data_IF_792453321184
#
_entry.id   IF_792453321184
#
_cell.length_a   1.000
_cell.length_b   1.000
_cell.length_c   1.000
_cell.angle_alpha   90.00
_cell.angle_beta   90.00
_cell.angle_gamma   90.00
#
_symmetry.space_group_name_H-M   'P 1'
#
loop_
_entity.id
_entity.type
_entity.pdbx_description
1 polymer ?
#
# COMPACT_ATOMS: atom_id res chain seq x y z
N UNK A 1 -29.49 -62.09 -11.81
CA UNK A 1 -28.62 -61.54 -12.87
C UNK A 1 -28.46 -60.18 -11.95
N UNK A 2 -27.53 -59.86 -10.58
CA UNK A 2 -26.93 -58.77 -10.22
C UNK A 2 -25.61 -58.39 -10.53
N UNK A 3 -26.00 -57.13 -11.56
CA UNK A 3 -24.22 -56.87 -11.28
C UNK A 3 -24.32 -55.45 -10.48
N UNK A 4 -22.85 -56.17 -9.56
CA UNK A 4 -22.42 -55.05 -8.41
C UNK A 4 -21.35 -53.85 -9.10
N UNK A 5 -21.54 -53.30 -8.23
CA UNK A 5 -21.15 -51.55 -8.74
C UNK A 5 -20.06 -51.45 -7.53
N UNK A 6 -18.57 -51.70 -8.32
CA UNK A 6 -17.79 -51.22 -7.30
C UNK A 6 -17.00 -50.09 -7.51
N UNK A 7 -17.16 -49.65 -6.09
CA UNK A 7 -17.12 -48.14 -5.54
C UNK A 7 -15.47 -48.15 -5.50
N UNK A 8 -15.03 -47.34 -6.27
CA UNK A 8 -13.53 -47.19 -6.09
C UNK A 8 -13.31 -46.24 -5.40
N UNK A 9 -12.86 -46.08 -3.97
CA UNK A 9 -12.83 -45.25 -2.92
C UNK A 9 -11.20 -44.49 -3.60
N UNK A 10 -11.32 -43.21 -3.92
CA UNK A 10 -10.20 -42.37 -4.08
C UNK A 10 -9.84 -41.82 -2.53
N UNK A 11 -8.47 -42.26 -2.21
CA UNK A 11 -8.35 -41.88 -0.57
C UNK A 11 -6.99 -40.98 -1.01
N UNK A 12 -7.60 -39.59 -1.08
CA UNK A 12 -6.78 -38.56 -0.59
C UNK A 12 -6.11 -38.02 0.60
N UNK A 13 -5.09 -38.48 0.25
CA UNK A 13 -3.75 -38.40 1.02
C UNK A 13 -3.41 -36.94 1.38
N UNK A 14 -4.37 -36.09 2.32
CA UNK A 14 -3.48 -34.56 2.31
C UNK A 14 -2.75 -34.81 3.32
N UNK A 15 -1.24 -34.78 2.90
CA UNK A 15 -0.62 -34.67 3.87
C UNK A 15 -0.39 -33.21 4.06
N UNK A 16 -0.95 -33.06 5.63
CA UNK A 16 -0.61 -31.88 6.15
C UNK A 16 1.39 -31.46 6.48
N UNK A 17 1.95 -31.08 5.48
CA UNK A 17 3.22 -30.18 5.71
C UNK A 17 2.69 -29.30 7.25
N UNK A 18 3.37 -29.97 8.04
CA UNK A 18 3.20 -28.94 9.40
C UNK A 18 4.34 -27.80 9.28
N UNK A 19 3.87 -26.29 8.84
CA UNK A 19 4.33 -25.12 8.37
C UNK A 19 4.65 -24.46 9.54
N UNK A 20 4.49 -25.00 11.25
CA UNK A 20 4.49 -24.53 12.48
C UNK A 20 5.66 -24.34 12.96
N UNK A 21 7.09 -24.56 12.85
CA UNK A 21 7.80 -24.49 13.47
C UNK A 21 8.87 -23.57 12.86
N UNK A 22 8.69 -22.90 11.65
CA UNK A 22 10.13 -22.37 11.13
C UNK A 22 9.66 -20.98 11.57
N UNK A 23 8.68 -20.47 11.58
CA UNK A 23 8.07 -19.24 12.07
C UNK A 23 8.03 -18.57 13.62
N UNK A 24 8.36 -19.36 14.42
CA UNK A 24 8.40 -19.22 15.68
C UNK A 24 9.91 -18.86 16.15
N UNK A 25 11.07 -20.02 15.71
CA UNK A 25 11.99 -19.45 15.87
C UNK A 25 12.65 -18.16 15.16
N UNK A 26 12.11 -18.55 14.35
CA UNK A 26 12.67 -16.64 13.64
C UNK A 26 11.82 -16.12 14.41
N UNK A 27 10.38 -15.60 14.87
CA UNK A 27 10.17 -14.20 15.46
C UNK A 27 10.95 -14.46 16.63
N UNK A 28 11.07 -15.08 17.82
CA UNK A 28 12.29 -14.66 19.08
C UNK A 28 13.27 -14.22 19.08
N UNK A 29 13.99 -14.85 17.75
CA UNK A 29 15.65 -14.29 17.39
C UNK A 29 15.50 -12.59 17.00
N UNK A 30 14.70 -12.63 15.96
CA UNK A 30 14.43 -10.87 15.61
C UNK A 30 13.86 -10.18 16.31
N UNK A 31 12.98 -10.36 17.50
CA UNK A 31 12.93 -9.58 18.26
C UNK A 31 14.02 -8.73 19.35
N UNK A 32 14.98 -9.79 19.69
CA UNK A 32 15.88 -9.45 19.95
C UNK A 32 17.07 -8.96 19.78
N UNK A 33 17.22 -8.89 18.01
CA UNK A 33 18.27 -8.22 17.10
C UNK A 33 17.62 -6.93 17.11
N UNK A 34 16.44 -6.74 16.65
CA UNK A 34 16.30 -4.93 16.59
C UNK A 34 15.99 -4.31 18.25
N UNK A 35 16.24 -4.85 19.20
CA UNK A 35 16.17 -4.73 20.79
C UNK A 35 17.57 -4.37 20.81
N UNK A 36 18.48 -5.35 20.30
CA UNK A 36 20.50 -5.36 21.00
C UNK A 36 21.30 -4.29 20.38
N UNK A 37 20.92 -4.54 18.99
CA UNK A 37 21.62 -3.47 17.87
C UNK A 37 20.99 -1.28 18.67
N UNK A 38 21.64 -0.89 18.18
CA UNK A 38 22.63 0.53 18.38
C UNK A 38 21.19 1.01 17.11
N UNK A 39 20.28 0.68 16.49
CA UNK A 39 19.19 1.73 16.39
C UNK A 39 18.44 2.67 16.87
N UNK A 40 18.67 3.11 18.13
CA UNK A 40 18.31 4.37 18.14
C UNK A 40 19.18 5.64 16.92
N UNK A 41 20.88 5.24 16.84
CA UNK A 41 21.64 6.10 16.05
C UNK A 41 21.14 5.77 14.57
N UNK A 42 20.59 4.74 13.97
CA UNK A 42 19.79 4.98 12.65
C UNK A 42 18.57 5.63 12.55
N UNK A 43 17.71 5.43 13.39
CA UNK A 43 16.47 6.48 13.59
C UNK A 43 16.56 8.15 14.16
N UNK A 44 17.79 8.27 14.52
CA UNK A 44 18.58 9.89 15.05
C UNK A 44 19.11 10.50 13.50
N UNK A 45 20.19 9.49 12.99
CA UNK A 45 20.39 10.11 11.91
C UNK A 45 19.65 10.77 10.59
N UNK A 46 18.65 9.35 10.21
CA UNK A 46 17.68 10.00 9.65
C UNK A 46 16.09 10.50 10.15
N UNK A 47 16.04 10.39 11.38
CA UNK A 47 15.09 11.16 11.84
C UNK A 47 13.74 10.64 11.68
N UNK A 48 13.58 10.17 10.90
CA UNK A 48 12.28 9.57 10.00
C UNK A 48 11.75 8.38 10.30
N UNK A 49 12.16 7.54 11.22
CA UNK A 49 12.06 6.13 10.85
C UNK A 49 11.63 5.19 11.84
N UNK A 50 10.20 6.12 12.25
CA UNK A 50 9.36 5.34 13.41
C UNK A 50 8.56 4.35 12.60
N UNK A 51 7.94 4.95 11.55
CA UNK A 51 6.72 4.14 10.64
C UNK A 51 6.94 3.89 9.24
N UNK A 52 6.72 4.85 8.77
CA UNK A 52 6.78 5.56 7.54
C UNK A 52 8.31 6.09 6.92
N UNK A 53 8.73 5.78 5.69
CA UNK A 53 9.61 6.03 5.30
C UNK A 53 9.44 7.23 3.89
N UNK A 54 10.30 8.34 4.14
CA UNK A 54 10.07 9.38 2.99
C UNK A 54 11.62 8.53 2.08
N UNK A 55 11.01 8.62 1.02
CA UNK A 55 12.49 8.53 0.08
C UNK A 55 12.89 9.46 -0.35
N UNK A 56 12.34 10.93 -0.64
CA UNK A 56 13.53 11.58 -0.81
C UNK A 56 14.82 11.92 0.30
N UNK A 57 14.61 11.45 1.49
CA UNK A 57 15.76 11.66 2.22
C UNK A 57 16.93 10.83 2.18
N UNK A 58 16.76 9.72 1.50
CA UNK A 58 17.55 8.92 0.89
C UNK A 58 18.68 9.61 -0.81
N UNK A 59 19.92 9.56 -1.03
CA UNK A 59 20.43 9.56 -2.21
C UNK A 59 20.65 8.94 -3.33
N UNK A 60 20.23 7.20 -2.80
CA UNK A 60 20.75 6.44 -3.67
C UNK A 60 20.38 4.84 -2.81
N UNK A 61 20.21 3.72 -3.63
CA UNK A 61 19.46 2.32 -3.01
C UNK A 61 20.91 2.08 -1.66
N UNK A 62 21.85 2.80 -1.79
CA UNK A 62 22.83 1.86 -0.62
C UNK A 62 22.75 2.97 0.67
N UNK A 63 22.00 4.03 0.67
CA UNK A 63 21.65 4.57 1.75
C UNK A 63 20.87 4.26 2.53
N UNK A 64 19.62 3.86 1.27
CA UNK A 64 18.26 2.82 1.72
C UNK A 64 18.42 1.63 2.24
N UNK A 65 19.69 0.58 1.71
CA UNK A 65 20.04 -0.49 2.37
C UNK A 65 20.85 -0.15 4.01
N UNK A 66 21.42 0.76 4.55
CA UNK A 66 22.00 1.24 6.13
C UNK A 66 20.60 1.23 6.64
N UNK A 67 19.44 1.07 5.87
CA UNK A 67 18.40 1.27 7.32
C UNK A 67 16.97 -0.26 7.36
N UNK A 68 17.12 -0.65 5.88
CA UNK A 68 16.32 -1.91 5.35
C UNK A 68 17.46 -3.20 5.02
N UNK A 69 16.98 -4.04 5.34
CA UNK A 69 17.76 -5.46 4.54
C UNK A 69 16.94 -5.61 3.45
N UNK A 70 17.60 -5.76 2.03
CA UNK A 70 16.78 -6.20 0.89
C UNK A 70 17.05 -7.69 0.44
N UNK A 71 16.28 -8.79 0.32
CA UNK A 71 16.92 -9.90 0.27
C UNK A 71 15.53 -10.36 -0.96
N UNK A 72 16.19 -11.12 -1.84
CA UNK A 72 15.52 -11.47 -2.91
C UNK A 72 15.25 -13.15 -3.24
N UNK A 73 14.75 -13.67 -3.54
CA UNK A 73 14.18 -14.62 -3.88
C UNK A 73 15.10 -15.77 -4.82
N UNK A 74 15.28 -16.53 -5.15
CA UNK A 74 15.51 -17.52 -6.11
C UNK A 74 15.20 -17.66 -7.47
N UNK A 75 15.32 -18.08 -8.75
CA UNK A 75 15.37 -18.07 -10.14
C UNK A 75 13.50 -19.34 -9.98
N UNK A 76 13.83 -19.87 -9.21
CA UNK A 76 12.14 -20.33 -8.97
C UNK A 76 11.04 -19.23 -8.09
N UNK A 77 11.40 -18.84 -7.23
CA UNK A 77 10.41 -18.09 -6.63
C UNK A 77 10.61 -16.85 -6.46
N UNK A 78 10.23 -15.41 -7.43
CA UNK A 78 10.53 -14.22 -7.47
C UNK A 78 10.22 -13.83 -6.81
N UNK A 79 10.37 -12.98 -5.53
CA UNK A 79 10.04 -12.37 -4.43
C UNK A 79 11.42 -11.29 -3.91
N UNK A 80 10.42 -10.50 -3.47
CA UNK A 80 11.58 -9.57 -2.67
C UNK A 80 11.48 -9.39 -1.17
N UNK A 81 12.10 -9.55 -0.21
CA UNK A 81 11.45 -9.40 0.87
C UNK A 81 12.73 -7.89 1.72
N UNK A 82 11.71 -6.83 2.31
CA UNK A 82 12.30 -5.84 2.90
C UNK A 82 12.23 -6.22 4.56
N UNK A 83 13.28 -5.68 5.20
CA UNK A 83 13.11 -6.04 6.47
C UNK A 83 13.76 -4.62 7.02
N UNK A 84 13.08 -4.27 8.21
CA UNK A 84 12.91 -3.12 8.46
C UNK A 84 12.53 -2.96 10.38
N UNK A 85 13.07 -1.83 11.13
CA UNK A 85 12.71 -1.65 12.14
C UNK A 85 12.01 -0.68 13.16
N UNK A 86 10.92 -0.80 13.23
CA UNK A 86 9.81 0.38 13.49
C UNK A 86 9.83 0.21 15.14
N UNK A 87 10.04 0.91 15.68
CA UNK A 87 9.60 1.18 17.19
C UNK A 87 10.37 0.05 17.72
N UNK A 88 11.28 -0.40 17.51
CA UNK A 88 11.89 -1.21 18.38
C UNK A 88 11.28 -3.20 17.77
N UNK A 89 10.11 -2.93 16.98
CA UNK A 89 9.79 -3.79 16.44
C UNK A 89 9.93 -4.39 14.81
N UNK A 90 10.90 -5.82 14.06
CA UNK A 90 11.17 -5.78 13.08
C UNK A 90 10.29 -6.23 12.28
N UNK A 91 10.04 -5.19 11.19
CA UNK A 91 8.89 -5.54 10.53
C UNK A 91 9.65 -6.24 9.07
N UNK A 92 8.79 -7.04 8.33
CA UNK A 92 8.85 -7.74 7.18
C UNK A 92 7.85 -7.45 6.52
N UNK A 93 8.04 -6.72 5.12
CA UNK A 93 7.25 -6.94 3.75
C UNK A 93 7.73 -7.43 2.67
N UNK A 94 7.28 -8.46 2.43
CA UNK A 94 7.29 -9.02 1.21
C UNK A 94 6.65 -8.87 0.02
N UNK A 95 7.06 -8.45 -1.75
CA UNK A 95 6.54 -8.52 -2.82
C UNK A 95 6.59 -9.59 -3.55
N UNK A 96 5.79 -10.05 -3.79
CA UNK A 96 5.75 -11.74 -4.35
C UNK A 96 5.68 -11.68 -5.98
N UNK A 97 6.23 -12.53 -7.04
CA UNK A 97 5.82 -12.42 -8.01
C UNK A 97 4.38 -12.34 -8.59
N UNK A 98 3.57 -11.97 -9.43
CA UNK A 98 2.22 -12.28 -9.49
C UNK A 98 1.54 -11.30 -10.84
N UNK A 99 0.44 -11.16 -11.20
CA UNK A 99 -0.26 -10.10 -11.42
C UNK A 99 0.04 -8.66 -11.53
N UNK A 100 -0.64 -7.83 -11.89
CA UNK A 100 0.07 -6.69 -12.60
C UNK A 100 -1.01 -5.67 -12.75
N UNK A 101 -1.09 -4.36 -12.89
CA UNK A 101 -1.81 -3.20 -13.46
C UNK A 101 -2.07 -3.53 -14.72
N UNK A 102 -1.12 -3.79 -15.55
CA UNK A 102 -1.03 -4.42 -16.96
C UNK A 102 -2.03 -5.13 -17.18
N UNK A 103 -2.24 -6.18 -16.57
CA UNK A 103 -2.90 -7.58 -16.69
C UNK A 103 -4.29 -7.04 -15.85
N UNK A 104 -4.90 -6.18 -15.34
CA UNK A 104 -6.28 -5.62 -14.97
C UNK A 104 -6.37 -4.80 -16.06
N UNK A 105 -5.49 -3.92 -16.63
CA UNK A 105 -5.98 -3.20 -18.06
C UNK A 105 -6.07 -4.11 -19.44
N UNK A 106 -5.06 -5.16 -19.37
CA UNK A 106 -5.45 -5.84 -20.80
C UNK A 106 -6.90 -6.66 -20.59
N UNK A 107 -6.65 -7.45 -19.59
CA UNK A 107 -8.19 -8.07 -19.03
C UNK A 107 -9.69 -7.08 -19.48
N UNK A 108 -9.25 -5.85 -19.09
CA UNK A 108 -10.85 -4.94 -19.39
C UNK A 108 -11.02 -4.26 -20.44
N UNK A 109 -9.60 -4.18 -21.31
CA UNK A 109 -9.84 -3.52 -22.98
C UNK A 109 -9.19 -4.74 -23.75
N UNK A 110 -8.30 -5.90 -23.75
CA UNK A 110 -8.02 -6.91 -24.44
C UNK A 110 -9.61 -7.85 -24.75
N UNK A 111 -8.91 -9.18 -25.24
CA UNK A 111 -9.79 -10.05 -25.89
C UNK A 111 -10.24 -11.22 -24.65
N UNK A 112 -10.83 -12.02 -24.76
CA UNK A 112 -11.51 -13.35 -24.38
C UNK A 112 -9.90 -14.38 -23.50
N UNK A 113 -9.13 -13.74 -24.36
CA UNK A 113 -8.00 -14.51 -23.87
C UNK A 113 -7.39 -13.84 -23.07
N UNK A 114 -7.29 -12.73 -22.80
CA UNK A 114 -6.65 -12.00 -21.69
C UNK A 114 -7.40 -11.99 -20.44
N UNK A 115 -9.05 -12.00 -20.78
CA UNK A 115 -9.82 -12.40 -19.36
C UNK A 115 -9.60 -13.93 -18.92
N UNK A 116 -9.04 -14.69 -19.91
CA UNK A 116 -8.71 -16.06 -19.22
C UNK A 116 -7.89 -16.48 -18.27
N UNK A 117 -6.43 -15.50 -18.96
CA UNK A 117 -5.48 -15.36 -18.40
C UNK A 117 -5.90 -14.45 -16.82
N UNK A 118 -6.52 -13.55 -16.61
CA UNK A 118 -6.39 -13.30 -15.56
C UNK A 118 -7.32 -14.17 -14.49
N UNK A 119 -8.36 -14.44 -15.12
CA UNK A 119 -9.06 -15.58 -14.17
C UNK A 119 -8.35 -16.55 -13.60
N UNK A 120 -7.09 -17.11 -14.29
CA UNK A 120 -6.32 -18.30 -14.18
C UNK A 120 -5.28 -18.03 -13.23
N UNK A 121 -5.07 -17.01 -13.23
CA UNK A 121 -3.61 -16.20 -12.71
C UNK A 121 -4.36 -15.77 -11.06
N UNK A 122 -5.66 -15.14 -11.17
CA UNK A 122 -5.90 -14.33 -10.23
C UNK A 122 -7.27 -14.77 -10.10
N UNK A 123 -8.18 -15.79 -9.84
CA UNK A 123 -9.51 -15.44 -9.52
C UNK A 123 -10.12 -14.58 -7.98
N UNK A 124 -8.97 -14.61 -7.57
CA UNK A 124 -9.26 -13.20 -6.31
C UNK A 124 -9.98 -12.04 -6.93
N UNK A 125 -9.06 -11.76 -8.15
CA UNK A 125 -9.71 -10.35 -8.87
C UNK A 125 -10.66 -10.32 -9.73
N UNK A 126 -11.34 -11.31 -10.36
CA UNK A 126 -12.06 -11.97 -10.71
C UNK A 126 -13.55 -11.68 -10.27
N UNK A 127 -13.33 -12.23 -8.28
CA UNK A 127 -14.78 -12.62 -7.47
C UNK A 127 -14.38 -10.83 -7.07
N UNK A 128 -13.58 -10.48 -7.07
CA UNK A 128 -13.65 -8.81 -6.08
C UNK A 128 -13.50 -7.79 -7.16
N UNK A 129 -13.90 -8.07 -8.40
CA UNK A 129 -14.13 -7.04 -9.67
C UNK A 129 -14.54 -6.00 -9.36
N UNK A 130 -15.37 -6.02 -8.38
CA UNK A 130 -16.91 -4.57 -7.81
C UNK A 130 -15.91 -3.83 -7.16
N UNK A 131 -14.95 -4.33 -6.15
CA UNK A 131 -13.82 -3.74 -5.45
C UNK A 131 -13.32 -2.92 -6.27
N UNK A 132 -12.42 -3.77 -6.97
CA UNK A 132 -11.63 -2.97 -8.20
C UNK A 132 -11.74 -2.09 -8.92
N UNK A 133 -12.99 -1.91 -9.27
CA UNK A 133 -13.83 -0.98 -10.07
C UNK A 133 -14.04 0.21 -8.99
N UNK A 134 -14.03 0.01 -7.88
CA UNK A 134 -14.64 0.84 -7.02
C UNK A 134 -12.91 1.75 -6.46
N UNK A 135 -11.95 1.33 -6.49
CA UNK A 135 -10.75 1.40 -6.08
C UNK A 135 -10.24 2.34 -7.17
N UNK A 136 -10.34 1.70 -8.20
CA UNK A 136 -9.89 2.34 -9.65
C UNK A 136 -10.36 3.37 -9.68
N UNK A 137 -11.92 3.96 -9.35
CA UNK A 137 -12.83 5.18 -9.61
C UNK A 137 -11.84 6.30 -8.52
N UNK A 138 -11.43 5.57 -7.21
CA UNK A 138 -11.33 6.51 -6.10
C UNK A 138 -9.89 6.91 -6.44
N UNK A 139 -8.99 6.16 -6.97
CA UNK A 139 -7.43 6.24 -7.32
C UNK A 139 -7.38 7.60 -8.46
N UNK A 140 -8.00 7.98 -9.19
CA UNK A 140 -8.08 8.64 -10.87
C UNK A 140 -9.26 9.63 -10.60
N UNK A 141 -8.93 11.05 -11.03
CA UNK A 141 -10.02 11.83 -11.66
C UNK A 141 -10.64 12.10 -12.44
N UNK A 142 -11.88 11.29 -12.70
CA UNK A 142 -12.63 11.06 -14.01
C UNK A 142 -13.59 11.95 -13.97
N UNK A 143 -13.48 12.89 -14.27
CA UNK A 143 -14.43 14.61 -14.40
C UNK A 143 -15.62 14.00 -15.07
N UNK A 144 -15.46 13.67 -16.58
CA UNK A 144 -16.47 13.03 -17.19
C UNK A 144 -17.41 12.18 -16.36
N UNK A 145 -17.28 11.57 -15.72
CA UNK A 145 -18.62 10.82 -14.33
C UNK A 145 -18.46 11.43 -13.32
N UNK A 146 -17.74 12.12 -12.93
CA UNK A 146 -18.04 12.86 -11.47
C UNK A 146 -18.38 13.83 -11.44
N UNK A 147 -17.94 15.29 -12.75
CA UNK A 147 -18.17 16.30 -13.01
C UNK A 147 -16.66 17.19 -12.76
N UNK A 148 -16.37 18.22 -13.12
CA UNK A 148 -15.94 19.32 -12.97
C UNK A 148 -14.95 19.48 -11.89
N UNK A 149 -13.92 19.35 -11.61
CA UNK A 149 -13.13 19.19 -10.28
C UNK A 149 -12.96 17.99 -9.45
N UNK A 150 -13.25 17.06 -10.24
CA UNK A 150 -13.59 15.70 -9.32
C UNK A 150 -12.00 15.04 -8.46
N UNK A 151 -12.15 14.56 -7.68
CA UNK A 151 -10.88 14.42 -6.82
C UNK A 151 -10.42 12.86 -6.91
N UNK A 152 -9.17 12.60 -6.44
CA UNK A 152 -8.29 11.48 -6.12
C UNK A 152 -8.33 11.30 -4.95
N UNK A 153 -7.32 10.19 -4.59
CA UNK A 153 -6.59 10.01 -3.12
C UNK A 153 -5.33 10.87 -3.15
N UNK A 154 -4.75 11.24 -4.25
CA UNK A 154 -3.41 12.12 -5.02
C UNK A 154 -4.02 13.39 -4.33
N UNK A 155 -5.40 13.73 -4.55
CA UNK A 155 -5.64 15.26 -3.81
C UNK A 155 -6.11 15.28 -2.40
N UNK A 156 -5.81 14.58 -2.03
CA UNK A 156 -6.08 14.17 -0.46
C UNK A 156 -4.65 14.25 0.02
N UNK A 157 -3.79 13.67 -0.50
CA UNK A 157 -2.12 13.42 -0.12
C UNK A 157 -1.81 15.32 -0.18
N UNK A 158 -2.31 15.44 -1.01
CA UNK A 158 -1.80 17.13 -2.03
C UNK A 158 -2.13 17.95 -0.64
N UNK A 159 -3.70 17.94 -0.13
CA UNK A 159 -3.85 18.60 0.79
C UNK A 159 -3.35 18.15 2.07
N UNK A 160 -2.50 17.03 1.83
CA UNK A 160 -1.94 17.45 3.69
C UNK A 160 -0.80 18.10 3.39
N UNK A 161 0.11 17.86 2.31
CA UNK A 161 1.06 18.66 2.02
C UNK A 161 0.52 20.30 2.44
N UNK A 162 -0.41 20.49 1.52
CA UNK A 162 -0.36 22.43 1.84
C UNK A 162 -0.77 22.20 3.11
N UNK A 163 -1.58 21.44 3.80
CA UNK A 163 -1.56 21.37 5.35
C UNK A 163 -0.57 21.64 6.38
N UNK A 164 0.30 21.42 6.00
CA UNK A 164 2.02 21.67 6.70
C UNK A 164 1.97 23.07 7.09
N UNK A 165 2.02 23.04 8.46
CA UNK A 165 2.22 24.37 8.72
C UNK A 165 3.66 25.02 8.20
N UNK A 166 3.67 26.18 8.00
CA UNK A 166 4.52 27.21 7.31
C UNK A 166 5.96 27.12 7.98
N UNK A 167 5.91 26.91 9.26
CA UNK A 167 7.16 26.79 9.93
C UNK A 167 7.96 25.49 10.14
N UNK A 168 7.40 24.41 9.92
CA UNK A 168 7.54 23.08 9.61
C UNK A 168 7.96 23.27 7.91
N UNK A 169 7.27 23.77 7.12
CA UNK A 169 7.58 23.54 5.95
C UNK A 169 8.82 24.15 5.55
N UNK A 170 9.30 25.56 6.13
CA UNK A 170 10.13 26.04 5.98
C UNK A 170 11.64 24.85 6.70
N UNK A 171 11.47 24.38 7.25
CA UNK A 171 12.75 23.67 7.87
C UNK A 171 12.86 22.58 6.55
N UNK A 172 12.01 22.13 6.12
CA UNK A 172 12.29 21.30 5.12
C UNK A 172 13.18 21.18 3.84
N UNK A 173 13.68 20.12 3.17
CA UNK A 173 13.84 20.30 1.79
C UNK A 173 13.18 20.26 0.87
N UNK A 174 14.08 21.28 -0.07
CA UNK A 174 12.94 21.55 -1.22
C UNK A 174 12.39 20.32 -2.00
N UNK A 175 13.34 19.06 -1.82
CA UNK A 175 12.96 17.64 -2.43
C UNK A 175 11.90 16.86 -1.57
N UNK A 176 11.63 17.48 -0.02
CA UNK A 176 10.55 16.76 0.53
C UNK A 176 9.47 17.03 -0.14
N UNK A 177 9.06 18.57 -0.26
CA UNK A 177 7.76 19.17 -0.84
C UNK A 177 7.42 18.73 -2.60
N UNK A 178 8.35 17.71 -3.37
CA UNK A 178 8.16 17.31 -4.38
C UNK A 178 7.51 16.37 -4.71
N UNK A 179 6.62 15.40 -6.06
CA UNK A 179 5.79 14.91 -6.23
C UNK A 179 7.03 13.32 -5.04
N UNK A 180 8.14 13.27 -5.28
CA UNK A 180 8.99 12.16 -5.26
C UNK A 180 9.42 12.23 -3.28
N UNK A 181 8.38 13.12 -2.63
CA UNK A 181 8.79 13.23 -1.33
C UNK A 181 7.41 13.29 -0.22
N UNK A 182 6.99 13.84 0.17
CA UNK A 182 5.50 13.63 0.65
C UNK A 182 4.25 13.34 0.34
N UNK A 183 4.22 14.37 -1.22
CA UNK A 183 3.25 14.01 -2.30
C UNK A 183 2.69 12.61 -2.36
N UNK A 184 4.18 11.76 -3.21
CA UNK A 184 4.08 10.59 -3.45
C UNK A 184 3.97 9.43 -1.89
N UNK A 185 4.58 9.62 -0.67
CA UNK A 185 4.53 8.78 0.48
C UNK A 185 2.97 9.13 0.99
N UNK A 186 2.29 10.20 0.94
CA UNK A 186 1.05 10.46 1.79
C UNK A 186 0.22 10.06 0.80
N UNK A 187 0.37 10.11 -0.58
CA UNK A 187 -0.58 9.45 -1.79
C UNK A 187 -0.63 7.37 -1.65
N UNK A 188 0.57 6.57 -1.33
CA UNK A 188 0.65 5.35 -0.87
C UNK A 188 0.04 5.21 0.53
N UNK A 189 -0.13 5.87 1.73
CA UNK A 189 -0.36 5.81 2.71
C UNK A 189 -1.88 5.70 2.68
N UNK A 190 -2.58 7.06 2.04
CA UNK A 190 -3.93 7.13 2.45
C UNK A 190 -4.50 6.79 1.57
N UNK A 191 -4.06 6.21 0.19
CA UNK A 191 -4.96 5.22 -0.86
C UNK A 191 -4.89 3.55 0.38
N UNK A 192 -3.65 3.16 1.12
CA UNK A 192 -3.72 1.81 1.23
C UNK A 192 -4.82 2.05 3.16
N UNK A 193 -4.62 3.29 3.61
CA UNK A 193 -5.34 3.22 5.03
C UNK A 193 -7.15 3.35 4.54
N UNK A 194 -7.13 4.20 3.46
CA UNK A 194 -8.86 4.10 2.86
C UNK A 194 -9.18 2.78 1.94
N UNK A 195 -8.31 2.27 1.38
CA UNK A 195 -9.08 0.54 1.04
C UNK A 195 -8.97 -0.28 2.17
N UNK A 196 -7.92 -0.39 3.29
CA UNK A 196 -7.92 -1.13 4.32
C UNK A 196 -9.30 -0.87 5.06
N UNK A 197 -9.51 0.50 5.42
CA UNK A 197 -11.03 0.95 6.38
C UNK A 197 -12.34 0.84 5.57
N UNK A 198 -12.50 0.88 4.30
CA UNK A 198 -13.65 0.12 3.04
C UNK A 198 -13.93 -0.45 3.07
N UNK A 199 -12.91 -1.30 2.94
CA UNK A 199 -13.08 -2.93 2.15
C UNK A 199 -12.38 -3.75 3.06
N UNK A 200 -10.85 -3.93 2.74
CA UNK A 200 -10.12 -4.93 3.34
C UNK A 200 -8.50 -4.63 3.36
N UNK A 201 -7.60 -5.28 4.43
CA UNK A 201 -6.37 -5.23 4.10
C UNK A 201 -6.02 -5.92 2.90
N UNK A 202 -6.41 -7.07 2.86
CA UNK A 202 -6.37 -8.51 1.86
C UNK A 202 -6.36 -7.42 0.43
N UNK A 203 -7.18 -6.51 0.13
CA UNK A 203 -7.99 -5.80 -1.22
C UNK A 203 -6.74 -4.78 -1.43
N UNK A 204 -6.42 -3.74 0.04
CA UNK A 204 -4.95 -2.83 0.20
C UNK A 204 -3.74 -3.19 -0.72
N UNK A 205 -3.56 -5.05 0.32
CA UNK A 205 -1.97 -5.83 -0.03
C UNK A 205 -1.91 -6.11 -1.45
N UNK A 206 -3.32 -6.49 -2.04
CA UNK A 206 -3.25 -7.28 -3.30
C UNK A 206 -2.74 -5.93 -4.58
N UNK A 207 -3.68 -4.95 -4.11
CA UNK A 207 -3.59 -3.69 -5.33
C UNK A 207 -1.97 -2.64 -5.37
N UNK A 208 -1.80 -2.83 -3.82
CA UNK A 208 -0.24 -1.88 -4.06
C UNK A 208 0.59 -2.82 -4.17
N UNK A 209 0.72 -4.75 -3.90
CA UNK A 209 1.38 -5.44 -4.84
C UNK A 209 1.38 -5.42 -6.25
N UNK A 210 -0.03 -5.47 -6.97
CA UNK A 210 0.20 -5.28 -8.27
C UNK A 210 0.47 -4.16 -8.88
N UNK A 211 0.59 -2.99 -8.11
CA UNK A 211 1.21 -1.73 -8.65
C UNK A 211 2.67 -1.49 -8.65
N UNK A 212 3.37 -1.86 -7.50
CA UNK A 212 4.73 -2.15 -7.48
C UNK A 212 4.95 -3.18 -8.70
N UNK A 213 4.39 -4.25 -8.60
CA UNK A 213 4.93 -5.41 -9.66
C UNK A 213 4.69 -4.59 -11.42
N UNK A 214 3.61 -3.45 -11.46
CA UNK A 214 3.70 -2.71 -12.87
C UNK A 214 4.56 -2.02 -12.99
N UNK A 215 5.00 -1.23 -11.76
CA UNK A 215 6.11 0.03 -12.15
C UNK A 215 7.41 -0.31 -12.58
N UNK A 216 7.71 -1.30 -11.60
CA UNK A 216 9.43 -1.84 -11.61
C UNK A 216 9.62 -3.46 -11.31
N UNK A 217 9.49 -4.18 -12.38
CA UNK A 217 9.53 -5.39 -12.26
C UNK A 217 10.43 -6.42 -11.85
N UNK A 218 11.79 -5.62 -11.77
CA UNK A 218 13.03 -5.47 -11.45
C UNK A 218 13.48 -5.69 -9.79
N UNK A 219 12.45 -5.14 -9.23
CA UNK A 219 12.39 -5.07 -7.52
C UNK A 219 12.11 -6.39 -6.95
N UNK A 220 11.57 -7.87 -8.14
CA UNK A 220 11.38 -8.84 -7.60
C UNK A 220 12.90 -9.72 -7.97
N UNK A 221 13.57 -9.09 -8.44
CA UNK A 221 15.26 -9.99 -8.72
C UNK A 221 16.70 -9.00 -8.42
N UNK A 222 16.29 -7.76 -8.11
CA UNK A 222 17.50 -6.95 -7.98
C UNK A 222 18.19 -6.69 -8.97
N UNK A 223 17.81 -6.82 -10.35
CA UNK A 223 18.77 -6.80 -11.63
C UNK A 223 18.22 -5.46 -12.10
N UNK A 224 19.31 -4.50 -11.28
CA UNK A 224 18.64 -3.07 -12.40
C UNK A 224 19.50 -2.69 -13.11
N UNK A 225 19.57 -1.90 -14.07
CA UNK A 225 20.42 -1.37 -14.93
C UNK A 225 21.23 -0.02 -14.34
N UNK A 226 22.27 0.05 -14.78
CA UNK A 226 22.98 0.91 -14.53
C UNK A 226 22.29 2.66 -14.79
N UNK A 227 21.82 2.96 -15.65
CA UNK A 227 20.66 3.81 -15.67
C UNK A 227 19.48 4.16 -14.53
N UNK A 228 19.05 2.84 -14.07
CA UNK A 228 18.09 2.75 -13.51
C UNK A 228 18.72 3.62 -12.10
N UNK A 229 19.79 2.87 -11.74
CA UNK A 229 20.72 3.23 -10.19
C UNK A 229 20.93 4.49 -10.18
N UNK A 230 21.38 5.75 -10.92
CA UNK A 230 21.79 7.16 -11.56
C UNK A 230 20.67 8.30 -11.70
N UNK A 231 19.12 7.34 -12.37
CA UNK A 231 18.53 7.77 -13.08
C UNK A 231 17.48 8.36 -11.33
N UNK A 232 17.09 9.47 -10.95
CA UNK A 232 16.05 9.72 -9.52
C UNK A 232 14.61 9.45 -10.31
N UNK A 233 14.37 9.29 -11.62
CA UNK A 233 12.79 8.65 -12.10
C UNK A 233 12.82 7.34 -11.93
N UNK A 234 13.65 6.38 -12.14
CA UNK A 234 13.92 5.68 -12.34
C UNK A 234 14.24 4.47 -11.16
N UNK A 235 14.74 5.54 -9.88
CA UNK A 235 15.63 4.91 -8.92
C UNK A 235 14.84 3.65 -8.09
N UNK A 236 15.14 2.19 -8.06
CA UNK A 236 14.18 1.21 -7.24
C UNK A 236 14.20 1.76 -5.54
N UNK A 237 14.58 2.89 -5.45
CA UNK A 237 14.74 2.99 -3.87
C UNK A 237 13.39 3.76 -3.35
N UNK A 238 12.89 4.49 -4.32
CA UNK A 238 11.70 5.07 -4.00
C UNK A 238 10.47 3.83 -4.12
N UNK A 239 10.33 2.56 -5.10
CA UNK A 239 9.46 1.51 -4.95
C UNK A 239 9.19 0.76 -3.94
N UNK A 240 10.72 0.57 -3.07
CA UNK A 240 11.03 -0.39 -1.90
C UNK A 240 10.38 0.74 -0.66
N UNK A 241 10.64 1.88 -0.64
CA UNK A 241 9.74 3.31 0.07
C UNK A 241 8.57 2.52 0.17
N UNK A 242 7.82 2.70 -1.31
CA UNK A 242 6.38 2.68 -1.71
C UNK A 242 5.82 1.58 -0.69
N UNK A 243 6.49 0.01 -0.96
CA UNK A 243 6.28 -1.40 -0.64
C UNK A 243 6.13 -1.04 1.11
N UNK A 244 7.31 -0.15 1.96
CA UNK A 244 7.25 -0.54 3.09
C UNK A 244 5.64 0.98 4.17
N UNK A 245 5.89 2.02 2.94
CA UNK A 245 4.53 2.82 3.43
C UNK A 245 3.16 2.43 2.95
N UNK A 246 3.25 1.13 1.97
CA UNK A 246 1.81 0.62 1.92
C UNK A 246 1.39 0.07 3.11
N UNK A 247 2.57 -0.48 3.32
CA UNK A 247 1.77 -1.75 4.85
C UNK A 247 1.75 -0.50 5.87
N UNK A 248 2.20 0.09 6.30
CA UNK A 248 2.06 1.45 6.81
C UNK A 248 0.55 2.05 6.85
N UNK A 249 0.02 2.17 5.97
CA UNK A 249 -0.62 3.07 5.28
C UNK A 249 -2.27 1.72 5.62
N UNK A 250 -1.74 0.66 5.57
CA UNK A 250 -2.95 -0.63 6.08
C UNK A 250 -2.77 -0.73 7.59
N UNK A 251 -1.95 -0.74 8.27
CA UNK A 251 -1.87 -0.72 9.48
C UNK A 251 -3.03 0.59 10.01
N UNK A 252 -2.74 1.67 9.70
CA UNK A 252 -3.31 2.90 9.92
C UNK A 252 -4.91 2.66 9.84
N UNK A 253 -5.12 1.77 8.29
CA UNK A 253 -6.49 1.60 8.07
C UNK A 253 -6.85 0.69 8.88
N UNK A 254 -6.85 -0.26 9.55
CA UNK A 254 -6.96 -1.07 9.95
C UNK A 254 -7.46 -0.27 11.93
N UNK A 255 -6.78 0.52 12.11
CA UNK A 255 -6.61 1.51 13.47
C UNK A 255 -8.24 2.03 12.73
N UNK A 256 -8.53 3.05 11.86
CA UNK A 256 -8.92 4.01 11.95
C UNK A 256 -10.85 3.26 11.51
N UNK A 257 -10.60 2.18 10.70
CA UNK A 257 -11.33 1.39 10.67
C UNK A 257 -12.38 1.14 11.91
N UNK A 258 -11.58 0.60 13.06
CA UNK A 258 -12.16 0.36 14.27
C UNK A 258 -12.56 1.47 14.90
N UNK A 259 -11.98 2.13 15.19
CA UNK A 259 -12.30 4.00 15.21
C UNK A 259 -13.83 4.65 14.53
N UNK A 260 -13.90 4.33 13.75
CA UNK A 260 -15.00 5.08 13.12
C UNK A 260 -15.80 4.33 12.64
N UNK A 261 -15.81 3.21 13.30
CA UNK A 261 -16.82 1.56 12.58
C UNK A 261 -17.04 2.18 11.55
N UNK A 262 -16.06 2.13 10.38
CA UNK A 262 -15.93 2.02 9.05
C UNK A 262 -16.61 0.32 8.78
N UNK A 263 -17.50 0.52 7.00
CA UNK A 263 -17.62 -0.65 6.89
C UNK A 263 -18.08 -0.20 5.01
N UNK A 264 -18.28 -1.22 4.66
CA UNK A 264 -19.07 -1.37 3.09
C UNK A 264 -20.29 -0.33 2.98
N UNK A 265 -20.94 0.16 3.82
CA UNK A 265 -22.18 0.79 3.84
C UNK A 265 -22.04 1.55 4.52
N UNK A 266 -20.83 2.48 5.20
CA UNK A 266 -20.69 3.55 5.86
C UNK A 266 -20.98 4.43 4.69
N UNK A 267 -21.98 5.70 4.69
CA UNK A 267 -22.43 6.99 4.19
C UNK A 267 -21.34 8.17 4.85
N UNK A 268 -20.73 8.39 4.02
CA UNK A 268 -19.35 9.35 4.68
C UNK A 268 -20.49 10.33 4.39
N UNK A 269 -19.55 11.36 5.48
CA UNK A 269 -20.19 12.87 6.03
C UNK A 269 -19.20 13.72 5.66
N UNK A 270 -18.89 14.70 5.52
CA UNK A 270 -17.98 15.88 5.65
C UNK A 270 -17.07 16.21 6.89
N UNK A 271 -17.85 15.48 7.98
CA UNK A 271 -17.16 15.40 9.98
C UNK A 271 -16.99 14.07 9.52
N UNK A 272 -17.17 12.95 9.08
CA UNK A 272 -16.41 11.78 9.25
C UNK A 272 -15.35 11.74 8.39
N UNK A 273 -15.14 12.00 7.00
CA UNK A 273 -13.96 12.56 6.53
C UNK A 273 -12.89 12.90 6.95
N UNK A 274 -13.14 14.59 7.33
CA UNK A 274 -12.46 15.47 8.09
C UNK A 274 -11.51 15.01 9.48
N UNK A 275 -12.49 14.80 10.12
CA UNK A 275 -12.46 13.79 11.38
C UNK A 275 -10.79 12.99 10.97
N UNK A 276 -11.12 11.77 10.25
CA UNK A 276 -10.60 10.25 9.32
C UNK A 276 -9.35 10.99 8.80
N UNK A 277 -9.45 11.76 7.93
CA UNK A 277 -8.16 12.41 7.52
C UNK A 277 -6.79 13.37 8.54
N UNK A 278 -8.12 14.10 9.64
CA UNK A 278 -7.43 14.94 10.80
C UNK A 278 -6.36 13.60 11.95
N UNK A 279 -6.96 12.46 11.93
CA UNK A 279 -6.39 11.35 12.56
C UNK A 279 -5.02 10.83 11.69
N UNK A 280 -5.37 10.83 10.24
CA UNK A 280 -4.54 9.94 9.36
C UNK A 280 -2.92 11.53 9.41
N UNK A 281 -3.16 12.71 9.42
CA UNK A 281 -2.28 13.54 10.07
C UNK A 281 -1.84 13.22 11.12
N UNK A 282 -2.29 13.13 11.72
CA UNK A 282 -1.45 12.49 13.49
C UNK A 282 -0.55 11.64 13.30
N UNK A 283 -0.92 10.97 12.49
CA UNK A 283 0.12 9.94 12.25
C UNK A 283 1.25 10.30 11.47
N UNK A 284 1.03 11.02 9.93
CA UNK A 284 1.98 11.87 9.96
C UNK A 284 3.18 12.93 10.54
N UNK A 285 2.17 13.32 11.45
CA UNK A 285 2.82 14.13 11.86
C UNK A 285 4.13 13.52 13.15
N UNK A 286 3.42 12.53 13.95
CA UNK A 286 4.36 11.37 14.61
C UNK A 286 4.85 10.62 14.00
N UNK A 287 5.13 10.68 12.55
CA UNK A 287 6.34 9.95 11.83
C UNK A 287 7.14 10.80 11.65
N UNK A 288 7.04 11.80 10.85
CA UNK A 288 7.77 12.90 10.42
C UNK A 288 8.22 14.18 11.36
N UNK A 289 7.51 13.95 12.33
CA UNK A 289 7.29 15.45 13.23
C UNK A 289 7.58 16.66 12.53
N UNK A 290 6.35 16.70 11.74
CA UNK A 290 6.02 17.87 11.52
C UNK A 290 4.15 18.19 11.79
N UNK A 291 4.38 19.30 12.12
CA UNK A 291 2.31 19.81 12.70
C UNK A 291 1.86 20.44 11.10
N UNK A 292 0.26 20.01 11.34
CA UNK A 292 -0.73 20.00 10.13
C UNK A 292 -1.72 21.05 10.62
N UNK A 293 -2.12 21.79 9.87
CA UNK A 293 -3.51 22.82 9.78
C UNK A 293 -4.33 20.96 9.82
N UNK A 294 -5.74 21.60 10.45
CA UNK A 294 -6.53 20.27 10.46
C UNK A 294 -7.35 20.75 9.26
N UNK A 295 -7.94 19.19 9.03
CA UNK A 295 -9.05 19.55 7.05
C UNK A 295 -9.99 20.15 8.43
N UNK A 296 -10.88 20.76 7.39
CA UNK A 296 -12.25 21.23 8.03
C UNK A 296 -13.42 20.50 7.07
N UNK A 297 -14.58 20.32 7.74
CA UNK A 297 -15.89 20.51 6.76
C UNK A 297 -16.01 21.08 5.37
N UNK A 298 -15.67 22.15 5.63
CA UNK A 298 -16.01 23.14 4.35
C UNK A 298 -14.99 22.59 3.30
N UNK A 299 -13.81 22.25 3.55
CA UNK A 299 -12.67 22.37 3.03
C UNK A 299 -13.33 21.42 1.27
N UNK A 300 -12.73 22.19 0.35
CA UNK A 300 -13.42 21.56 -1.11
C UNK A 300 -13.12 20.30 -1.45
N UNK A 301 -11.57 19.86 -1.37
CA UNK A 301 -11.06 18.18 -1.66
C UNK A 301 -11.75 17.24 -0.28
N UNK A 302 -12.59 17.46 0.79
CA UNK A 302 -13.63 17.04 1.56
C UNK A 302 -14.51 16.55 0.93
N UNK A 303 -15.28 17.87 0.42
CA UNK A 303 -17.00 17.86 0.15
C UNK A 303 -17.52 17.12 -1.19
N UNK A 304 -15.81 17.36 -1.77
CA UNK A 304 -15.70 16.64 -3.43
C UNK A 304 -15.36 15.34 -3.04
N UNK A 305 -14.90 14.83 -2.29
CA UNK A 305 -14.35 13.26 -1.96
C UNK A 305 -15.69 12.57 -1.17
N UNK A 306 -16.27 13.51 -0.36
CA UNK A 306 -17.37 12.75 -0.04
C UNK A 306 -18.99 12.89 -1.19
N UNK A 307 -18.69 13.20 -2.04
CA UNK A 307 -19.31 13.23 -2.86
C UNK A 307 -19.33 12.26 -4.16
N UNK A 308 -18.01 12.01 -4.48
CA UNK A 308 -17.59 11.05 -4.98
C UNK A 308 -17.92 9.44 -4.21
N UNK A 309 -17.50 9.47 -2.71
CA UNK A 309 -17.69 7.92 -2.17
C UNK A 309 -19.15 7.79 -2.17
N UNK A 310 -19.43 8.61 -1.97
CA UNK A 310 -21.62 8.01 -1.65
C UNK A 310 -21.71 7.76 -3.27
N UNK A 311 -21.45 8.40 -4.04
CA UNK A 311 -21.76 8.53 -5.68
C UNK A 311 -21.40 6.75 -5.66
N UNK A 312 -19.97 6.50 -5.29
CA UNK A 312 -19.44 4.68 -5.86
C UNK A 312 -20.80 4.01 -5.33
N UNK A 313 -20.33 4.10 -3.84
CA UNK A 313 -21.18 3.42 -2.84
C UNK A 313 -22.83 3.01 -3.27
N UNK A 314 -23.38 4.13 -3.89
CA UNK A 314 -25.02 3.99 -4.30
C UNK A 314 -25.22 3.24 -5.74
N UNK A 315 -24.23 3.89 -6.49
CA UNK A 315 -24.52 2.98 -7.99
C UNK A 315 -23.98 2.07 -8.70
N UNK A 316 -22.74 2.05 -7.66
CA UNK A 316 -22.31 0.56 -7.73
C UNK A 316 -22.64 -0.83 -6.61
N UNK A 317 -23.83 -1.86 -6.56
CA UNK A 317 -24.13 -2.50 -5.58
C UNK A 317 -22.82 -3.40 -5.43
N UNK A 318 -22.26 -3.57 -4.28
CA UNK A 318 -21.56 -4.01 -3.91
C UNK A 318 -21.91 -5.41 -3.73
N UNK A 319 -22.54 -5.82 -4.49
CA UNK A 319 -23.23 -7.49 -4.24
C UNK A 319 -22.45 -8.84 -5.26
#
# INVERSE_FOLDING_TARGET
MTRGITLIGLVLCISSCNQTDLNAITFDVIYEECRNENRDLIASKYGYMNQALLASRFNDLNELKEVIDITYGNENFKYVQLIHCSNGVRVTSILDSGINEGDFRNARDGDIFDKIHLLWHSPYAVKERQHLKFISAMARRKPELYGEGDVAFYDLAENCVENIYPEDLAELEYRDTTEKGFINTFNHITAQARVTSCISEQMADYIADAHERFHMSELLSGNFSPDQLVDKDKNPMDNYVDIINNEWGQEIGKELKLKYGIHEKTIWTNTLLSEYMNDLQSHYSWSFKIGFRPFEESDDVINRFVKKLNHLLHETPLN
#
